data_IF_401916627246
#
_entry.id   IF_401916627246
#
_cell.length_a   1.000
_cell.length_b   1.000
_cell.length_c   1.000
_cell.angle_alpha   90.00
_cell.angle_beta   90.00
_cell.angle_gamma   90.00
#
_symmetry.space_group_name_H-M   'P 1'
#
loop_
_entity.id
_entity.type
_entity.pdbx_description
1 polymer ?
#
# COMPACT_ATOMS: atom_id res chain seq x y z
N UNK A 1 -20.88 -1.49 -13.29
CA UNK A 1 -20.17 -1.29 -11.86
C UNK A 1 -19.42 -0.20 -11.95
N UNK A 2 -19.20 0.88 -11.46
CA UNK A 2 -18.96 2.34 -11.13
C UNK A 2 -17.04 1.99 -10.82
N UNK A 3 -16.64 1.97 -11.46
CA UNK A 3 -14.92 2.34 -11.45
C UNK A 3 -14.67 3.66 -11.34
N UNK A 4 -14.22 3.60 -10.04
CA UNK A 4 -13.33 4.94 -9.76
C UNK A 4 -11.97 5.13 -9.97
N UNK A 5 -11.56 5.74 -10.04
CA UNK A 5 -9.98 5.96 -10.77
C UNK A 5 -9.50 6.57 -9.29
N UNK A 6 -8.31 5.83 -8.60
CA UNK A 6 -7.83 6.87 -7.54
C UNK A 6 -6.24 7.36 -7.76
N UNK A 7 -5.68 8.73 -8.05
CA UNK A 7 -4.85 9.08 -8.20
C UNK A 7 -3.84 8.96 -7.03
N UNK A 8 -2.76 8.23 -6.81
CA UNK A 8 -1.65 8.01 -5.99
C UNK A 8 -0.45 8.42 -6.34
N UNK A 9 0.29 9.14 -5.83
CA UNK A 9 1.71 9.40 -5.66
C UNK A 9 2.37 8.52 -4.67
N UNK A 10 3.19 8.14 -5.42
CA UNK A 10 4.53 7.23 -4.62
C UNK A 10 5.33 7.84 -5.05
N UNK A 11 6.56 7.77 -4.15
CA UNK A 11 7.86 7.99 -4.64
C UNK A 11 8.76 6.59 -5.28
N UNK A 12 10.01 7.03 -6.11
CA UNK A 12 9.85 5.89 -7.28
C UNK A 12 10.26 4.87 -6.39
N UNK A 13 11.23 5.02 -5.08
CA UNK A 13 12.14 3.97 -4.49
C UNK A 13 11.02 3.00 -4.00
N UNK A 14 9.74 3.57 -3.47
CA UNK A 14 9.01 2.81 -2.88
C UNK A 14 8.17 2.11 -3.72
N UNK A 15 8.00 2.89 -5.31
CA UNK A 15 7.21 2.21 -6.26
C UNK A 15 8.38 0.54 -6.50
N UNK A 16 9.27 1.15 -6.87
CA UNK A 16 9.82 0.11 -6.92
C UNK A 16 10.56 -2.17 -5.83
N UNK A 17 10.49 -1.14 -4.78
CA UNK A 17 10.04 -2.18 -3.79
C UNK A 17 8.54 -2.55 -3.73
N UNK A 18 7.72 -1.96 -3.68
CA UNK A 18 6.20 -2.68 -3.94
C UNK A 18 6.19 -3.21 -4.71
N UNK A 19 6.67 -3.35 -5.86
CA UNK A 19 6.52 -3.86 -7.77
C UNK A 19 7.23 -4.89 -7.40
N UNK A 20 8.85 -5.10 -6.60
CA UNK A 20 8.86 -6.44 -6.42
C UNK A 20 8.33 -7.01 -5.76
N UNK A 21 7.89 -6.28 -4.63
CA UNK A 21 7.07 -7.21 -3.42
C UNK A 21 5.64 -8.08 -4.38
N UNK A 22 5.12 -7.30 -5.19
CA UNK A 22 3.63 -7.67 -6.21
C UNK A 22 4.17 -8.84 -6.70
N UNK A 23 5.66 -8.68 -7.33
CA UNK A 23 5.95 -9.59 -8.52
C UNK A 23 6.08 -10.99 -7.47
N UNK A 24 6.54 -10.92 -6.11
CA UNK A 24 7.28 -12.15 -5.64
C UNK A 24 5.90 -12.85 -4.83
N UNK A 25 4.69 -11.75 -4.90
CA UNK A 25 3.71 -12.77 -4.50
C UNK A 25 2.23 -12.96 -5.60
N UNK A 26 2.83 -12.72 -6.77
CA UNK A 26 2.30 -12.63 -7.67
C UNK A 26 1.16 -11.59 -8.50
N UNK A 27 0.78 -11.03 -7.90
CA UNK A 27 -0.39 -10.01 -7.99
C UNK A 27 0.17 -8.42 -8.43
N UNK A 28 -0.75 -7.75 -8.89
CA UNK A 28 -0.27 -6.49 -9.56
C UNK A 28 -0.74 -5.71 -8.24
N UNK A 29 0.40 -4.35 -8.35
CA UNK A 29 0.20 -3.20 -7.36
C UNK A 29 -1.56 -2.91 -7.31
N UNK A 30 -2.11 -2.24 -8.20
CA UNK A 30 -3.74 -2.03 -8.15
C UNK A 30 -4.03 -3.20 -7.27
N UNK A 31 -4.29 -4.80 -7.37
CA UNK A 31 -4.71 -5.32 -6.63
C UNK A 31 -4.31 -5.60 -5.32
N UNK A 32 -3.25 -5.42 -5.15
CA UNK A 32 -2.68 -5.77 -3.62
C UNK A 32 -2.95 -3.99 -2.76
N UNK A 33 -3.46 -2.53 -3.65
CA UNK A 33 -4.08 -1.34 -3.00
C UNK A 33 -5.53 -1.85 -2.57
N UNK A 34 -5.99 -2.45 -3.98
CA UNK A 34 -7.79 -2.88 -3.86
C UNK A 34 -7.82 -3.38 -2.51
N UNK A 35 -6.84 -4.63 -2.49
CA UNK A 35 -7.04 -5.74 -1.08
C UNK A 35 -6.85 -5.11 0.51
N UNK A 36 -5.96 -3.97 0.19
CA UNK A 36 -5.57 -3.10 1.67
C UNK A 36 -6.83 -2.13 1.66
N UNK A 37 -7.67 -1.30 0.59
CA UNK A 37 -8.58 -0.58 0.97
C UNK A 37 -10.08 -1.40 1.36
N UNK A 38 -10.18 -3.02 0.98
CA UNK A 38 -11.56 -3.65 1.30
C UNK A 38 -10.80 -3.89 2.60
N UNK A 39 -9.85 -4.68 3.06
CA UNK A 39 -9.59 -5.12 4.68
C UNK A 39 -9.70 -3.91 5.34
N UNK A 40 -9.47 -2.73 5.29
CA UNK A 40 -9.56 -1.80 6.14
C UNK A 40 -10.90 -1.21 6.39
N UNK A 41 -11.51 -1.18 5.16
CA UNK A 41 -13.06 -1.23 5.09
C UNK A 41 -13.63 -1.89 6.09
N UNK A 42 -13.77 -3.21 5.75
CA UNK A 42 -13.92 -4.11 6.49
C UNK A 42 -13.90 -4.62 7.89
N UNK A 43 -12.66 -4.11 7.92
CA UNK A 43 -12.26 -4.06 9.53
C UNK A 43 -12.74 -2.79 10.50
N UNK A 44 -12.65 -2.04 9.65
CA UNK A 44 -12.72 -0.15 10.13
C UNK A 44 -11.87 0.17 10.89
N UNK A 45 -10.31 -0.22 9.98
CA UNK A 45 -9.15 0.04 11.00
C UNK A 45 -7.98 -0.19 9.84
N UNK A 46 -7.12 0.21 10.43
CA UNK A 46 -5.66 0.47 9.52
C UNK A 46 -5.18 -1.15 9.54
N UNK A 47 -5.16 -2.04 8.32
CA UNK A 47 -4.52 -3.52 8.52
C UNK A 47 -2.93 -3.68 8.90
N UNK A 48 -2.00 -2.13 9.05
CA UNK A 48 -1.13 -2.24 9.65
C UNK A 48 -0.86 -1.11 10.74
N UNK A 49 -0.15 -1.38 11.62
CA UNK A 49 0.21 -0.57 12.78
C UNK A 49 0.70 0.96 12.47
N UNK A 50 -0.17 2.12 12.23
CA UNK A 50 0.48 3.06 11.98
C UNK A 50 1.17 3.85 13.60
N UNK A 51 2.50 3.32 13.08
CA UNK A 51 3.50 4.18 14.24
C UNK A 51 3.85 5.59 13.22
N UNK A 52 4.20 6.39 14.15
CA UNK A 52 4.88 7.86 13.66
C UNK A 52 6.41 7.96 13.60
N UNK A 53 7.43 6.27 13.61
CA UNK A 53 8.19 6.18 13.36
C UNK A 53 8.68 7.04 12.05
N UNK A 54 9.26 8.01 11.80
CA UNK A 54 9.92 8.53 10.85
C UNK A 54 11.73 7.61 11.31
N UNK A 55 12.15 6.87 10.92
CA UNK A 55 13.22 6.00 11.47
C UNK A 55 14.56 6.93 10.95
N UNK A 56 14.66 8.18 10.38
CA UNK A 56 15.53 9.08 10.13
C UNK A 56 16.16 9.87 11.73
N UNK A 57 16.04 9.48 12.78
CA UNK A 57 16.71 9.44 13.43
C UNK A 57 17.96 8.62 14.60
N UNK A 58 18.75 8.18 13.43
CA UNK A 58 20.42 7.73 14.48
C UNK A 58 20.55 8.78 15.15
N UNK A 59 20.38 8.46 16.65
CA UNK A 59 21.79 9.35 17.52
C UNK A 59 21.44 8.75 18.47
#
# INVERSE_FOLDING_TARGET
MAQTTICIRLDENLKKEFEQFCSSTGMSMSTAINIFIMKSVREQRIPFDITAKDETKKS
#
